data_IF_218742582534
#
_entry.id   IF_218742582534
#
_cell.length_a   1.000
_cell.length_b   1.000
_cell.length_c   1.000
_cell.angle_alpha   90.00
_cell.angle_beta   90.00
_cell.angle_gamma   90.00
#
_symmetry.space_group_name_H-M   'P 1'
#
loop_
_entity.id
_entity.type
_entity.pdbx_description
1 polymer ?
#
# COMPACT_ATOMS: atom_id res chain seq x y z
N UNK A 1 -3.84 -18.83 -4.52
CA UNK A 1 -3.50 -18.87 -3.03
C UNK A 1 -2.45 -17.25 -2.77
N UNK A 2 -1.94 -16.73 -3.65
CA UNK A 2 -1.53 -15.19 -3.64
C UNK A 2 -2.54 -13.92 -3.09
N UNK A 3 -3.65 -14.24 -4.21
CA UNK A 3 -4.41 -12.87 -4.00
C UNK A 3 -5.77 -12.81 -3.01
N UNK A 4 -5.54 -13.97 -1.97
CA UNK A 4 -6.04 -14.07 -1.09
C UNK A 4 -5.59 -13.38 0.32
N UNK A 5 -3.81 -13.55 0.32
CA UNK A 5 -3.31 -12.54 1.81
C UNK A 5 -3.32 -11.54 0.91
N UNK A 6 -3.32 -10.52 -0.26
CA UNK A 6 -3.12 -9.27 -0.47
C UNK A 6 -4.34 -8.24 0.35
N UNK A 7 -5.25 -9.37 -0.48
CA UNK A 7 -6.83 -8.90 0.07
C UNK A 7 -7.34 -8.95 1.78
N UNK A 8 -6.53 -9.87 2.26
CA UNK A 8 -6.52 -10.18 3.60
C UNK A 8 -5.75 -8.48 4.57
N UNK A 9 -4.35 -8.35 3.65
CA UNK A 9 -4.00 -6.84 3.92
C UNK A 9 -4.68 -5.70 4.07
N UNK A 10 -5.55 -6.24 2.83
CA UNK A 10 -5.63 -4.40 2.62
C UNK A 10 -7.24 -4.40 3.40
N UNK A 11 -7.86 -5.32 3.87
CA UNK A 11 -9.01 -5.50 4.64
C UNK A 11 -8.45 -5.01 5.79
N UNK A 12 -7.46 -5.66 6.65
CA UNK A 12 -6.66 -5.33 8.16
C UNK A 12 -6.23 -4.52 7.97
N UNK A 13 -5.65 -3.52 7.19
CA UNK A 13 -5.29 -2.35 7.40
C UNK A 13 -6.11 -1.25 6.70
N UNK A 14 -7.58 -1.47 6.20
CA UNK A 14 -8.66 -0.80 6.34
C UNK A 14 -9.74 -0.47 7.29
N UNK A 15 -9.27 -1.91 8.08
CA UNK A 15 -10.31 -2.24 9.54
C UNK A 15 -9.24 -1.60 10.20
N UNK A 16 -8.24 -1.56 10.45
CA UNK A 16 -7.47 -0.81 11.65
C UNK A 16 -6.55 0.23 11.39
N UNK A 17 -7.24 1.26 11.85
CA UNK A 17 -6.97 2.35 11.80
C UNK A 17 -5.30 2.59 12.74
N UNK A 18 -4.52 1.80 13.19
CA UNK A 18 -3.41 2.37 13.86
C UNK A 18 -2.50 1.39 12.84
N UNK A 19 -2.94 0.14 11.99
CA UNK A 19 -2.66 -0.26 10.65
C UNK A 19 -1.73 0.71 9.70
N UNK A 20 -2.62 1.63 9.20
CA UNK A 20 -2.40 2.75 8.41
C UNK A 20 -1.29 3.38 9.05
N UNK A 21 -1.52 4.83 10.20
CA UNK A 21 -0.60 5.00 10.95
C UNK A 21 0.56 4.59 11.24
N UNK A 22 1.21 3.24 11.41
CA UNK A 22 2.06 2.91 11.34
C UNK A 22 2.73 2.49 9.57
N UNK A 23 2.29 1.98 8.87
CA UNK A 23 2.19 1.84 7.35
C UNK A 23 3.01 3.60 6.72
N UNK A 24 1.99 4.42 7.05
CA UNK A 24 2.58 5.88 6.59
C UNK A 24 3.66 6.22 7.35
N UNK A 25 4.25 5.90 8.10
CA UNK A 25 5.70 6.59 8.95
C UNK A 25 6.54 5.50 7.73
N UNK A 26 6.49 4.40 7.34
CA UNK A 26 7.37 3.96 6.30
C UNK A 26 7.86 4.07 5.39
N UNK A 27 9.10 4.97 5.09
CA UNK A 27 9.35 5.76 4.04
C UNK A 27 10.41 4.58 3.04
N UNK A 28 10.90 3.86 3.04
CA UNK A 28 11.14 3.13 2.19
C UNK A 28 11.15 1.14 2.17
N UNK A 29 11.25 0.74 0.93
CA UNK A 29 10.48 0.07 0.56
C UNK A 29 10.22 -1.49 1.49
N UNK A 30 12.12 -1.69 2.02
CA UNK A 30 12.64 -2.70 2.97
C UNK A 30 11.96 -2.99 3.85
N UNK A 31 11.60 -1.46 4.26
CA UNK A 31 11.43 -1.64 5.70
C UNK A 31 9.51 -1.78 5.87
N UNK A 32 9.14 -1.76 4.25
CA UNK A 32 7.23 -1.98 4.12
C UNK A 32 7.22 -3.24 4.13
N UNK A 33 8.35 -4.38 3.50
CA UNK A 33 8.46 -5.50 3.33
C UNK A 33 8.47 -6.12 4.54
N UNK A 34 9.28 -5.57 5.56
CA UNK A 34 9.92 -6.42 6.75
C UNK A 34 8.79 -6.37 7.80
N UNK A 35 8.28 -5.08 7.72
CA UNK A 35 6.68 -4.72 8.65
C UNK A 35 5.93 -5.41 7.88
N UNK A 36 5.21 -6.04 6.42
CA UNK A 36 3.88 -7.04 6.13
C UNK A 36 4.75 -8.24 7.12
N UNK A 37 5.77 -8.62 6.68
CA UNK A 37 6.04 -10.03 6.74
C UNK A 37 6.17 -10.03 8.33
N UNK A 38 6.37 -9.36 9.52
CA UNK A 38 6.73 -9.30 10.68
C UNK A 38 4.88 -9.29 11.21
N UNK A 39 3.95 -8.97 10.18
CA UNK A 39 2.48 -8.94 11.05
C UNK A 39 1.89 -10.19 10.13
N UNK A 40 2.59 -11.62 9.61
CA UNK A 40 2.61 -12.56 9.56
C UNK A 40 1.67 -12.86 8.26
N UNK A 41 1.88 -12.01 7.00
CA UNK A 41 2.15 -11.97 5.95
C UNK A 41 3.00 -12.45 4.83
N UNK A 42 2.74 -13.44 4.35
CA UNK A 42 3.41 -13.87 3.20
C UNK A 42 3.17 -13.48 1.62
N UNK A 43 3.37 -12.40 1.51
CA UNK A 43 3.24 -11.61 0.03
C UNK A 43 4.27 -12.11 -1.22
N UNK A 44 3.71 -12.40 -2.40
CA UNK A 44 5.09 -12.90 -3.07
C UNK A 44 6.37 -11.06 -3.68
N UNK A 45 6.89 -11.47 -3.99
CA UNK A 45 7.56 -9.75 -4.33
C UNK A 45 7.00 -8.94 -5.45
N UNK A 46 6.04 -9.79 -6.32
CA UNK A 46 4.95 -8.89 -6.80
C UNK A 46 4.32 -8.05 -6.68
N UNK A 47 3.44 -8.65 -5.45
CA UNK A 47 2.84 -8.48 -4.47
C UNK A 47 3.40 -7.35 -3.52
N UNK A 48 4.29 -7.25 -2.72
CA UNK A 48 4.87 -6.25 -2.00
C UNK A 48 4.92 -5.24 -2.69
N UNK A 49 5.90 -5.06 -4.11
CA UNK A 49 5.71 -3.83 -5.53
C UNK A 49 4.35 -3.39 -5.29
N UNK A 50 3.01 -4.34 -5.58
CA UNK A 50 2.24 -3.71 -5.91
C UNK A 50 1.34 -2.63 -4.34
N UNK A 51 1.96 -3.58 -3.12
CA UNK A 51 1.32 -2.94 -1.68
C UNK A 51 2.24 -1.51 -1.53
N UNK A 52 3.44 -1.28 -1.98
CA UNK A 52 4.22 -0.42 -1.90
C UNK A 52 3.83 0.39 -3.23
N UNK A 53 3.93 0.04 -4.43
CA UNK A 53 2.84 1.46 -5.08
C UNK A 53 1.55 1.87 -4.98
N UNK A 54 0.76 1.18 -3.83
CA UNK A 54 -0.61 1.99 -3.35
C UNK A 54 -0.06 3.06 -2.00
N UNK A 55 0.92 2.38 -1.43
CA UNK A 55 0.90 3.35 -0.33
C UNK A 55 1.71 4.06 -0.60
N UNK A 56 2.77 4.08 -1.90
CA UNK A 56 3.30 5.33 -2.43
C UNK A 56 2.24 6.69 -2.85
N UNK A 57 1.36 5.87 -3.83
CA UNK A 57 0.68 6.97 -3.96
C UNK A 57 -0.69 7.73 -3.30
N UNK A 58 -0.93 6.60 -2.08
CA UNK A 58 -1.43 7.39 -1.24
C UNK A 58 -0.69 8.25 -0.23
N UNK A 59 0.80 7.74 0.07
CA UNK A 59 1.46 9.13 0.79
C UNK A 59 1.66 10.14 -0.07
N UNK A 60 1.93 10.16 -1.42
CA UNK A 60 1.72 11.29 -2.15
C UNK A 60 0.67 11.87 -2.89
N UNK A 61 -0.64 11.39 -2.70
CA UNK A 61 -1.48 12.11 -2.20
C UNK A 61 -2.52 12.65 -0.90
N UNK A 62 -1.27 12.34 -0.05
CA UNK A 62 -1.42 13.34 1.35
C UNK A 62 -0.58 14.59 1.27
N UNK A 63 0.20 14.04 0.28
CA UNK A 63 1.45 15.46 -0.11
C UNK A 63 1.08 16.08 -0.90
N UNK A 64 -0.15 15.94 -1.66
CA UNK A 64 -0.45 16.73 -3.25
C UNK A 64 -2.17 16.89 -3.05
N UNK A 65 -2.19 17.74 -3.55
CA UNK A 65 -3.60 18.34 -3.62
C UNK A 65 -4.75 16.75 -4.52
N UNK A 66 -6.01 16.46 -4.33
CA UNK A 66 -6.72 15.82 -4.43
C UNK A 66 -6.91 15.35 -5.93
N UNK A 67 -7.01 16.53 -6.78
CA UNK A 67 -6.53 16.88 -8.36
C UNK A 67 -5.46 15.83 -8.61
N UNK A 68 -4.04 15.94 -8.20
CA UNK A 68 -3.12 15.62 -8.83
C UNK A 68 -3.20 13.84 -8.28
N UNK A 69 -3.75 13.48 -7.22
CA UNK A 69 -3.96 12.17 -7.52
C UNK A 69 -5.22 11.58 -8.15
N UNK A 70 -6.33 12.14 -8.36
CA UNK A 70 -7.17 11.93 -9.29
C UNK A 70 -6.68 11.32 -10.61
N UNK A 71 -5.62 12.30 -11.32
CA UNK A 71 -4.75 12.53 -12.44
C UNK A 71 -3.76 11.21 -12.50
N UNK A 72 -3.50 10.83 -11.38
CA UNK A 72 -2.45 9.80 -11.12
C UNK A 72 -2.71 8.28 -11.31
N UNK A 73 -4.45 8.46 -10.81
CA UNK A 73 -5.35 6.95 -10.62
C UNK A 73 -5.66 6.76 -11.89
N UNK A 74 -6.10 7.87 -12.72
CA UNK A 74 -6.94 7.33 -14.27
C UNK A 74 -5.53 6.88 -14.88
N UNK A 75 -4.04 7.40 -14.97
CA UNK A 75 -3.20 7.19 -16.13
C UNK A 75 -2.69 6.00 -15.77
N UNK A 76 -3.05 5.40 -14.48
CA UNK A 76 -2.48 3.98 -14.06
C UNK A 76 -3.46 3.19 -14.51
N UNK A 77 -5.02 3.43 -14.44
CA UNK A 77 -6.27 2.64 -15.07
C UNK A 77 -6.05 2.51 -16.81
N UNK A 78 -5.00 3.49 -17.00
CA UNK A 78 -5.13 3.09 -18.60
C UNK A 78 -6.66 3.74 -19.35
N UNK A 79 -6.51 4.55 -19.91
CA UNK A 79 -6.63 5.29 -21.16
C UNK A 79 -5.88 5.51 -22.02
#
# INVERSE_FOLDING_TARGET
MSKEELSRLVSDVMSNPAMIAEAMSITDQAAMEAYITSKGYDLTKDEMLEVWAMAAKVMAGHAQPMEATEALIDEAKGK
#
